data_IF_962651345413
#
_entry.id   IF_962651345413
#
_cell.length_a   1.000
_cell.length_b   1.000
_cell.length_c   1.000
_cell.angle_alpha   90.00
_cell.angle_beta   90.00
_cell.angle_gamma   90.00
#
_symmetry.space_group_name_H-M   'P 1'
#
loop_
_entity.id
_entity.type
_entity.pdbx_description
1 polymer ?
#
# COMPACT_ATOMS: atom_id res chain seq x y z
N UNK A 1 -59.55 -11.77 47.08
CA UNK A 1 -59.38 -11.72 48.41
C UNK A 1 -58.52 -9.94 48.49
N UNK A 2 -58.62 -9.13 49.12
CA UNK A 2 -57.71 -7.74 49.12
C UNK A 2 -57.79 -7.43 50.31
N UNK A 3 -56.56 -7.27 51.32
CA UNK A 3 -55.82 -5.88 51.54
C UNK A 3 -54.54 -5.25 51.86
N UNK A 4 -54.13 -4.05 50.99
CA UNK A 4 -54.09 -2.76 51.85
C UNK A 4 -53.05 -3.09 52.99
N UNK A 5 -51.86 -2.27 52.82
CA UNK A 5 -51.67 -0.98 52.90
C UNK A 5 -49.84 -0.65 52.74
N UNK A 6 -49.81 0.49 52.26
CA UNK A 6 -49.12 1.24 52.98
C UNK A 6 -47.95 1.23 53.52
N UNK A 7 -46.68 1.64 53.03
CA UNK A 7 -45.88 3.21 53.87
C UNK A 7 -44.75 3.46 53.47
N UNK A 8 -44.34 4.70 52.39
CA UNK A 8 -44.31 6.03 52.86
C UNK A 8 -42.88 6.42 53.41
N UNK A 9 -42.01 6.60 52.75
CA UNK A 9 -40.74 7.72 52.78
C UNK A 9 -40.58 8.81 51.54
N UNK A 10 -40.78 9.76 51.76
CA UNK A 10 -40.46 11.04 50.83
C UNK A 10 -39.09 11.86 51.40
N UNK A 11 -38.24 12.15 50.72
CA UNK A 11 -37.64 13.42 50.45
C UNK A 11 -36.23 12.79 51.21
N UNK A 12 -34.91 13.43 50.54
CA UNK A 12 -34.42 14.90 50.13
C UNK A 12 -33.53 14.71 49.52
N UNK A 13 -33.92 15.29 48.25
CA UNK A 13 -32.64 16.01 47.59
C UNK A 13 -31.15 15.89 47.85
N UNK A 14 -29.86 15.91 47.76
CA UNK A 14 -29.00 16.78 47.42
C UNK A 14 -27.68 15.96 45.80
N UNK A 15 -28.04 17.33 45.21
CA UNK A 15 -26.84 17.30 44.34
C UNK A 15 -25.24 16.84 44.19
N UNK A 16 -25.01 15.97 43.11
CA UNK A 16 -23.76 15.96 42.83
C UNK A 16 -23.57 15.35 41.49
N UNK A 17 -23.46 16.44 40.80
CA UNK A 17 -22.20 17.05 39.85
C UNK A 17 -21.65 15.76 39.16
N UNK A 18 -21.83 15.81 37.98
CA UNK A 18 -20.81 15.01 36.68
C UNK A 18 -20.54 14.00 36.23
N UNK A 19 -21.10 13.29 35.47
CA UNK A 19 -20.45 12.59 34.47
C UNK A 19 -20.59 12.27 32.87
N UNK A 20 -19.91 13.31 32.30
CA UNK A 20 -20.29 13.57 30.57
C UNK A 20 -19.54 11.99 30.20
N UNK A 21 -20.35 11.52 29.79
CA UNK A 21 -19.79 9.95 29.22
C UNK A 21 -20.94 10.12 27.35
N UNK A 22 -19.71 11.17 26.85
CA UNK A 22 -20.32 10.93 25.45
C UNK A 22 -19.87 9.53 24.60
N UNK A 23 -21.35 9.54 23.95
CA UNK A 23 -21.30 8.38 22.87
C UNK A 23 -20.96 8.81 21.74
N UNK A 24 -19.61 7.40 21.54
CA UNK A 24 -18.73 7.55 20.33
C UNK A 24 -19.64 7.56 18.98
N UNK A 25 -19.80 8.41 18.87
CA UNK A 25 -19.90 8.76 17.02
C UNK A 25 -19.21 8.11 16.42
N UNK A 26 -19.63 6.96 15.76
CA UNK A 26 -19.27 6.46 14.61
C UNK A 26 -19.74 7.39 13.58
N UNK A 27 -18.30 8.07 12.98
CA UNK A 27 -18.08 8.56 11.67
C UNK A 27 -17.08 7.96 10.76
N UNK A 28 -18.10 7.17 10.19
CA UNK A 28 -17.94 6.49 8.67
C UNK A 28 -17.43 8.47 7.33
N UNK A 29 -16.32 8.64 7.58
CA UNK A 29 -16.22 9.17 6.62
C UNK A 29 -15.56 8.66 5.64
N UNK A 30 -16.46 8.20 4.99
CA UNK A 30 -16.81 7.51 2.90
C UNK A 30 -16.11 9.00 2.42
N UNK A 31 -14.89 8.98 2.18
CA UNK A 31 -14.31 10.62 1.11
C UNK A 31 -15.17 10.29 -0.25
N UNK A 32 -15.92 11.19 -0.44
CA UNK A 32 -16.08 11.39 -1.79
C UNK A 32 -15.13 11.26 -3.04
N UNK A 33 -14.75 10.42 -3.56
CA UNK A 33 -13.82 10.02 -4.74
C UNK A 33 -14.71 11.01 -5.51
N UNK A 34 -14.25 12.78 -5.83
CA UNK A 34 -14.52 13.65 -7.21
C UNK A 34 -13.36 12.96 -7.71
N UNK A 35 -13.83 12.00 -8.91
CA UNK A 35 -12.62 11.77 -9.89
C UNK A 35 -13.54 12.85 -10.70
N UNK A 36 -12.30 13.95 -11.35
CA UNK A 36 -12.33 15.32 -12.63
C UNK A 36 -10.99 15.28 -12.67
N UNK A 37 -10.41 14.93 -13.86
CA UNK A 37 -9.49 15.94 -14.63
C UNK A 37 -8.45 16.33 -14.17
N UNK A 38 -7.12 15.47 -15.34
CA UNK A 38 -6.06 16.35 -15.82
C UNK A 38 -4.95 17.01 -15.21
N UNK A 39 -4.16 16.56 -14.16
CA UNK A 39 -3.20 17.65 -13.97
C UNK A 39 -2.84 17.88 -12.61
N UNK A 40 -3.91 16.77 -11.94
CA UNK A 40 -3.76 16.73 -9.88
C UNK A 40 -2.51 16.14 -9.48
N UNK A 41 -1.47 17.15 -9.00
CA UNK A 41 -0.43 17.12 -8.48
C UNK A 41 -1.16 16.80 -7.28
N UNK A 42 -0.83 15.69 -6.54
CA UNK A 42 -0.93 15.09 -4.74
C UNK A 42 0.49 15.37 -4.05
N UNK A 43 0.67 16.21 -2.50
CA UNK A 43 1.48 16.34 -1.91
C UNK A 43 1.30 15.05 -0.55
N UNK A 44 2.32 14.68 -0.78
CA UNK A 44 2.51 13.88 0.88
C UNK A 44 3.91 14.03 1.07
N UNK A 45 3.26 13.41 3.08
CA UNK A 45 4.80 13.71 3.85
C UNK A 45 5.23 12.54 3.99
N UNK A 46 6.71 12.15 3.74
CA UNK A 46 7.36 10.96 4.24
C UNK A 46 8.04 11.38 5.41
N UNK A 47 8.73 10.42 5.99
CA UNK A 47 9.30 10.27 7.42
C UNK A 47 10.68 9.33 6.97
N UNK A 48 11.57 9.53 6.36
CA UNK A 48 13.23 8.85 6.42
C UNK A 48 14.17 9.20 7.65
N UNK A 49 14.09 7.75 8.15
CA UNK A 49 15.02 7.78 8.63
C UNK A 49 16.72 8.18 8.49
N UNK A 50 17.55 8.06 9.64
CA UNK A 50 18.96 9.21 8.88
C UNK A 50 19.64 8.39 8.17
N UNK A 51 19.99 7.16 8.29
CA UNK A 51 20.67 6.23 7.35
C UNK A 51 20.01 6.02 5.67
N UNK A 52 18.21 6.20 5.56
CA UNK A 52 17.71 6.25 4.59
C UNK A 52 17.95 7.42 3.79
N UNK A 53 17.57 8.51 4.61
CA UNK A 53 17.83 9.84 3.77
C UNK A 53 19.30 9.83 3.27
N UNK A 54 20.67 9.82 3.99
CA UNK A 54 22.21 9.20 3.28
C UNK A 54 22.07 8.56 1.98
N UNK A 55 21.78 7.80 2.66
CA UNK A 55 21.52 6.84 1.36
C UNK A 55 21.07 7.19 -0.02
N UNK A 56 19.59 7.70 -0.03
CA UNK A 56 18.91 8.93 -1.53
C UNK A 56 19.91 9.73 -1.33
N UNK A 57 20.47 10.54 -0.59
CA UNK A 57 21.51 11.93 -0.93
C UNK A 57 22.93 11.23 -1.75
N UNK A 58 23.17 9.86 -1.83
CA UNK A 58 23.83 9.13 -2.23
C UNK A 58 23.45 9.03 -3.74
N UNK A 59 22.27 8.07 -3.63
CA UNK A 59 21.64 8.16 -4.99
C UNK A 59 21.09 9.55 -5.88
N UNK A 60 21.09 9.88 -5.43
CA UNK A 60 20.81 11.50 -6.08
C UNK A 60 22.07 12.04 -6.67
N UNK A 61 23.00 11.94 -5.99
CA UNK A 61 24.54 12.70 -6.86
C UNK A 61 24.99 11.91 -7.71
N UNK A 62 24.90 10.75 -7.69
CA UNK A 62 25.33 9.13 -9.07
C UNK A 62 24.41 9.37 -10.04
N UNK A 63 22.81 9.85 -9.76
CA UNK A 63 22.11 9.88 -10.47
C UNK A 63 21.80 11.69 -11.20
N UNK A 64 22.56 11.80 -10.75
CA UNK A 64 22.80 14.11 -10.56
C UNK A 64 21.26 14.35 -10.12
N UNK A 65 20.58 13.91 -9.65
CA UNK A 65 19.32 14.45 -9.37
C UNK A 65 19.21 15.83 -8.35
N UNK A 66 18.06 17.20 -9.06
CA UNK A 66 18.38 18.03 -8.03
C UNK A 66 17.78 18.06 -6.85
N UNK A 67 16.73 17.01 -6.83
CA UNK A 67 15.43 17.64 -5.55
C UNK A 67 15.49 16.14 -4.87
N UNK A 68 15.02 16.52 -3.60
CA UNK A 68 14.56 15.01 -2.81
C UNK A 68 13.38 14.53 -3.28
N UNK A 69 12.41 15.43 -3.81
CA UNK A 69 10.95 14.92 -4.04
C UNK A 69 11.40 14.39 -5.79
N UNK A 70 12.04 14.74 -6.88
CA UNK A 70 12.26 13.98 -7.71
C UNK A 70 12.72 12.98 -7.55
N UNK A 71 13.82 12.96 -6.83
CA UNK A 71 14.38 11.54 -6.81
C UNK A 71 12.99 10.40 -5.88
N UNK A 72 12.66 10.55 -4.81
CA UNK A 72 10.89 9.91 -4.62
C UNK A 72 10.32 9.65 -5.88
N UNK A 73 10.18 10.48 -6.23
CA UNK A 73 9.17 10.72 -7.70
C UNK A 73 9.40 9.81 -8.76
N UNK A 74 11.13 9.71 -8.86
CA UNK A 74 12.06 8.44 -9.96
C UNK A 74 12.04 7.55 -9.25
N UNK A 75 11.72 7.18 -8.05
CA UNK A 75 12.01 6.23 -7.11
C UNK A 75 10.95 5.24 -6.83
N UNK A 76 9.57 6.50 -6.71
CA UNK A 76 7.98 5.29 -7.03
C UNK A 76 7.88 4.83 -8.20
N UNK A 77 8.27 5.51 -9.54
CA UNK A 77 8.61 5.08 -10.61
C UNK A 77 8.87 3.86 -10.99
N UNK A 78 10.07 3.65 -10.73
CA UNK A 78 10.54 2.41 -11.30
C UNK A 78 10.43 1.30 -10.18
N UNK A 79 9.80 1.38 -9.02
CA UNK A 79 9.08 0.47 -8.27
C UNK A 79 8.04 -0.22 -8.85
N UNK A 80 7.26 1.22 -9.15
CA UNK A 80 5.94 0.65 -9.99
C UNK A 80 5.86 -0.25 -11.33
N UNK A 81 7.27 0.39 -12.09
CA UNK A 81 7.65 -0.27 -12.77
C UNK A 81 7.75 -1.96 -12.36
N UNK A 82 8.72 -2.36 -11.57
CA UNK A 82 8.92 -3.74 -11.12
C UNK A 82 7.73 -3.97 -10.16
N UNK A 83 6.98 -3.86 -9.96
CA UNK A 83 5.73 -4.40 -9.65
C UNK A 83 4.86 -5.14 -10.67
N UNK A 84 5.10 -3.96 -12.12
CA UNK A 84 4.32 -4.77 -12.88
C UNK A 84 4.79 -5.75 -13.89
N UNK A 85 6.25 -5.47 -14.12
CA UNK A 85 6.96 -7.17 -14.56
C UNK A 85 7.07 -8.32 -13.41
N UNK A 86 6.91 -7.69 -11.74
CA UNK A 86 6.60 -9.12 -11.45
C UNK A 86 5.05 -9.97 -11.31
N UNK A 87 3.98 -8.83 -11.17
CA UNK A 87 2.77 -9.68 -11.88
C UNK A 87 2.89 -10.04 -12.80
N UNK A 88 2.99 -9.45 -14.05
CA UNK A 88 3.16 -10.45 -15.30
C UNK A 88 3.86 -11.40 -15.52
N UNK A 89 4.87 -11.79 -14.53
CA UNK A 89 5.67 -13.19 -14.47
C UNK A 89 4.95 -13.51 -13.79
N UNK A 90 4.10 -13.72 -12.34
CA UNK A 90 3.31 -14.29 -12.27
C UNK A 90 2.26 -14.71 -12.93
N UNK A 91 1.47 -14.17 -13.58
CA UNK A 91 0.63 -14.01 -14.21
C UNK A 91 0.95 -15.40 -15.75
N UNK A 92 2.27 -15.36 -16.09
CA UNK A 92 2.55 -16.38 -16.98
C UNK A 92 2.75 -17.16 -16.43
N UNK A 93 3.33 -17.67 -14.57
CA UNK A 93 3.51 -18.88 -13.87
C UNK A 93 2.33 -19.44 -13.85
N UNK A 94 1.09 -18.57 -13.55
CA UNK A 94 0.11 -19.07 -13.01
C UNK A 94 -0.37 -19.92 -14.31
N UNK A 95 -0.27 -19.27 -15.36
CA UNK A 95 -1.45 -19.85 -16.79
C UNK A 95 -0.54 -20.61 -16.68
N UNK A 96 0.43 -21.43 -16.70
CA UNK A 96 1.32 -22.45 -16.80
C UNK A 96 1.49 -23.68 -15.69
N UNK A 97 0.39 -22.86 -14.59
CA UNK A 97 0.33 -23.75 -13.35
C UNK A 97 1.83 -24.09 -13.02
N UNK A 98 2.95 -23.08 -12.75
CA UNK A 98 4.19 -23.13 -12.68
C UNK A 98 4.64 -24.18 -13.78
N UNK A 99 4.02 -25.25 -14.41
CA UNK A 99 4.96 -25.92 -15.30
C UNK A 99 6.05 -24.77 -16.60
N UNK A 100 6.84 -25.35 -16.92
CA UNK A 100 7.40 -25.06 -18.09
C UNK A 100 6.23 -24.92 -19.30
N UNK A 101 6.42 -23.55 -20.24
CA UNK A 101 5.96 -23.67 -21.29
C UNK A 101 6.52 -24.78 -22.39
N UNK A 102 5.43 -25.24 -23.09
CA UNK A 102 5.66 -25.90 -23.91
C UNK A 102 6.65 -25.82 -25.06
N UNK A 103 7.60 -26.69 -25.46
CA UNK A 103 8.39 -26.27 -26.90
C UNK A 103 7.48 -25.96 -27.78
N UNK A 104 6.84 -25.28 -28.78
CA UNK A 104 6.41 -25.39 -29.98
C UNK A 104 6.97 -26.87 -30.89
N UNK A 105 5.67 -27.24 -31.53
CA UNK A 105 6.37 -28.40 -32.70
C UNK A 105 7.50 -27.88 -33.73
N UNK A 106 8.20 -29.27 -33.67
CA UNK A 106 9.35 -28.97 -34.72
C UNK A 106 10.22 -28.40 -33.92
N UNK A 107 10.38 -27.95 -32.63
CA UNK A 107 11.77 -26.66 -32.28
C UNK A 107 11.92 -28.09 -31.20
N UNK A 108 13.70 -27.86 -31.28
CA UNK A 108 14.42 -28.87 -30.31
C UNK A 108 14.74 -27.67 -29.21
N UNK A 109 14.43 -28.03 -28.19
CA UNK A 109 14.62 -27.26 -26.63
C UNK A 109 16.32 -27.07 -26.90
N UNK A 110 16.60 -25.60 -26.61
CA UNK A 110 17.49 -25.53 -26.47
C UNK A 110 18.96 -26.07 -25.40
N UNK A 111 19.94 -26.50 -25.91
CA UNK A 111 20.73 -26.74 -25.19
C UNK A 111 21.65 -25.68 -23.79
N UNK A 112 21.73 -26.26 -23.10
CA UNK A 112 22.66 -25.50 -21.82
C UNK A 112 23.95 -24.44 -22.46
N UNK A 113 24.56 -25.48 -23.61
CA UNK A 113 25.80 -24.66 -23.63
C UNK A 113 25.54 -23.60 -24.74
N UNK A 114 24.64 -23.80 -25.46
CA UNK A 114 23.56 -22.83 -26.48
C UNK A 114 22.94 -21.71 -25.98
N UNK A 115 22.31 -22.02 -24.74
CA UNK A 115 21.66 -20.67 -24.12
C UNK A 115 22.88 -20.14 -23.23
N UNK A 116 23.82 -20.68 -22.59
CA UNK A 116 25.23 -19.70 -21.99
C UNK A 116 25.72 -19.14 -23.42
N UNK A 117 26.02 -19.69 -24.20
CA UNK A 117 26.65 -19.09 -25.27
C UNK A 117 25.40 -17.42 -25.71
N UNK A 118 24.12 -18.09 -25.92
CA UNK A 118 23.30 -16.56 -25.95
C UNK A 118 23.52 -15.87 -24.90
N UNK A 119 23.19 -15.42 -23.54
CA UNK A 119 23.56 -15.10 -22.71
C UNK A 119 24.70 -14.11 -22.82
N UNK A 120 26.01 -14.74 -23.19
CA UNK A 120 27.23 -14.10 -23.46
C UNK A 120 27.31 -12.86 -24.93
N UNK A 121 26.18 -13.32 -25.61
CA UNK A 121 25.88 -12.13 -27.01
C UNK A 121 25.63 -10.37 -26.36
N UNK A 122 26.38 -9.84 -26.04
CA UNK A 122 26.23 -8.60 -26.16
C UNK A 122 25.73 -7.92 -27.12
N UNK A 123 24.21 -7.32 -27.30
CA UNK A 123 23.83 -6.68 -28.74
C UNK A 123 23.90 -5.26 -28.57
#
# INVERSE_FOLDING_TARGET
>A
MVPKTEQKSRTSAATAKTKRRTSTAARTSQARQKQGGSGATSVAQVRLRPDELADLQQVMQTLKLHSLSDALREGLRLLSREATEVAASQEIRDFYRGDQAPTPEGVLPATADELAAADETEW
#
